data_IF_002869558074
#
_entry.id   IF_002869558074
#
_cell.length_a   1.000
_cell.length_b   1.000
_cell.length_c   1.000
_cell.angle_alpha   90.00
_cell.angle_beta   90.00
_cell.angle_gamma   90.00
#
_symmetry.space_group_name_H-M   'P 1'
#
loop_
_entity.id
_entity.type
_entity.pdbx_description
1 polymer ?
#
# COMPACT_ATOMS: atom_id res chain seq x y z
N UNK A 1 -12.28 8.81 3.49
CA UNK A 1 -11.81 7.21 3.64
C UNK A 1 -10.47 7.55 3.51
N UNK A 2 -9.69 7.59 4.45
CA UNK A 2 -7.73 7.67 4.63
C UNK A 2 -7.06 6.70 4.44
N UNK A 3 -6.07 6.10 3.09
CA UNK A 3 -5.40 5.49 3.20
C UNK A 3 -3.98 5.32 4.34
N UNK A 4 -3.34 4.51 5.25
CA UNK A 4 -2.91 4.53 6.17
C UNK A 4 -0.93 3.52 5.65
N UNK A 5 -0.19 3.69 5.02
CA UNK A 5 0.96 2.52 5.32
C UNK A 5 1.77 3.04 6.59
N UNK A 6 1.98 1.32 7.00
CA UNK A 6 2.24 1.42 8.40
C UNK A 6 3.63 0.61 8.15
N UNK A 7 4.56 0.81 8.83
CA UNK A 7 5.84 -0.26 9.47
C UNK A 7 5.75 -0.64 10.38
N UNK A 8 4.99 -2.14 10.49
CA UNK A 8 4.85 -2.86 11.54
C UNK A 8 5.76 -3.61 12.54
N UNK A 9 6.98 -3.71 12.30
CA UNK A 9 8.20 -3.49 12.71
C UNK A 9 8.39 -2.46 13.88
N UNK A 10 8.59 -1.27 13.56
CA UNK A 10 8.56 0.07 14.39
C UNK A 10 7.16 0.95 14.45
N UNK A 11 6.53 0.57 14.28
CA UNK A 11 5.03 0.84 14.62
C UNK A 11 4.49 2.47 14.31
N UNK A 12 5.23 2.74 12.92
CA UNK A 12 5.48 3.97 12.23
C UNK A 12 4.39 4.19 11.25
N UNK A 13 3.97 5.00 11.52
CA UNK A 13 3.44 5.89 10.44
C UNK A 13 4.47 6.08 9.07
N UNK A 14 4.12 5.59 7.64
CA UNK A 14 5.25 6.10 6.47
C UNK A 14 4.53 6.86 5.89
N UNK A 15 3.34 6.92 5.80
CA UNK A 15 2.47 7.75 4.83
C UNK A 15 1.18 7.50 4.77
N UNK A 16 -0.04 8.84 4.89
CA UNK A 16 -0.90 8.50 4.69
C UNK A 16 -1.26 8.99 3.13
N UNK A 17 -2.65 8.55 2.48
CA UNK A 17 -2.97 8.82 1.65
C UNK A 17 -4.85 9.19 1.28
N UNK A 18 -5.30 10.27 0.35
CA UNK A 18 -6.45 10.43 0.27
C UNK A 18 -7.39 9.10 -0.39
N UNK A 19 -6.35 8.46 -1.72
CA UNK A 19 -6.72 7.47 -2.52
C UNK A 19 -5.57 6.56 -1.92
N UNK A 20 -6.46 5.14 -2.82
CA UNK A 20 -5.62 3.74 -2.15
C UNK A 20 -4.70 3.82 -3.40
N UNK A 21 -4.68 4.08 -4.92
CA UNK A 21 -3.63 4.09 -5.78
C UNK A 21 -2.80 4.33 -5.13
N UNK A 22 -2.42 5.69 -5.23
CA UNK A 22 -1.35 6.86 -4.12
C UNK A 22 0.10 5.74 -3.27
N UNK A 23 -1.27 5.17 -2.40
CA UNK A 23 -0.16 4.08 -1.25
C UNK A 23 -0.08 3.08 -2.17
N UNK A 24 -0.45 2.52 -3.09
CA UNK A 24 -0.37 1.13 -3.54
C UNK A 24 0.95 1.72 -4.58
N UNK A 25 1.07 3.11 -5.08
CA UNK A 25 2.27 3.34 -6.02
C UNK A 25 3.53 3.59 -5.06
N UNK A 26 3.21 4.11 -3.88
CA UNK A 26 4.55 4.36 -3.15
C UNK A 26 4.75 3.24 -2.63
N UNK A 27 4.38 1.71 -2.54
CA UNK A 27 4.85 0.51 -2.49
C UNK A 27 5.22 0.04 -3.76
N UNK A 28 4.81 0.34 -4.83
CA UNK A 28 5.84 -0.26 -6.05
C UNK A 28 6.89 0.09 -6.28
N UNK A 29 6.85 1.68 -6.01
CA UNK A 29 8.48 2.63 -6.35
C UNK A 29 8.92 2.26 -4.85
N UNK A 30 8.48 1.86 -3.81
CA UNK A 30 9.80 1.31 -2.55
C UNK A 30 10.35 -0.11 -3.30
N UNK A 31 9.41 -1.28 -3.56
CA UNK A 31 9.92 -2.01 -4.48
C UNK A 31 10.91 -2.01 -5.37
N UNK A 32 10.72 -1.02 -6.60
CA UNK A 32 11.73 -0.52 -7.55
C UNK A 32 12.73 -0.07 -7.55
N UNK A 33 13.20 -0.01 -6.09
CA UNK A 33 14.16 1.23 -5.78
C UNK A 33 15.16 0.09 -4.51
N UNK A 34 14.27 -0.73 -3.62
CA UNK A 34 14.97 -1.25 -2.65
C UNK A 34 14.89 -3.03 -3.02
N UNK A 35 14.05 -3.78 -3.90
CA UNK A 35 13.79 -4.92 -4.01
C UNK A 35 12.74 -5.17 -2.90
N UNK A 36 12.30 -6.32 -3.09
CA UNK A 36 10.60 -6.78 -2.96
C UNK A 36 11.15 -7.37 -1.47
N UNK A 37 12.35 -6.97 -0.79
CA UNK A 37 11.87 -7.14 0.67
C UNK A 37 11.43 -5.78 1.39
N UNK A 38 11.42 -4.76 0.95
CA UNK A 38 10.98 -3.57 1.55
C UNK A 38 9.74 -3.54 1.68
N UNK A 39 8.50 -4.12 1.72
CA UNK A 39 7.42 -4.03 1.99
C UNK A 39 7.57 -5.68 2.68
N UNK A 40 8.45 -6.31 3.27
CA UNK A 40 8.06 -7.37 4.69
C UNK A 40 7.38 -6.64 5.70
N UNK A 41 7.99 -5.61 6.22
CA UNK A 41 7.21 -4.59 7.18
C UNK A 41 6.17 -3.82 6.83
N UNK A 42 5.22 -3.68 5.52
CA UNK A 42 4.83 -2.61 5.61
C UNK A 42 3.37 -3.32 5.76
N UNK A 43 2.56 -2.27 5.83
CA UNK A 43 1.06 -3.18 5.80
C UNK A 43 0.25 -2.08 5.57
N UNK A 44 -1.14 -1.53 4.76
CA UNK A 44 -1.94 -0.79 4.15
C UNK A 44 -3.73 -1.19 4.88
N UNK A 45 -3.92 0.21 5.42
CA UNK A 45 -4.46 0.11 5.76
C UNK A 45 -5.79 1.29 5.70
N UNK A 46 -7.12 1.26 5.62
CA UNK A 46 -7.83 2.55 5.09
C UNK A 46 -8.89 2.21 6.59
N UNK A 47 -9.18 4.03 7.04
CA UNK A 47 -10.32 4.42 7.79
C UNK A 47 -11.00 4.95 7.36
N UNK A 48 -12.23 4.66 7.54
CA UNK A 48 -13.56 5.20 6.85
C UNK A 48 -14.03 6.56 7.71
N UNK A 49 -15.42 7.20 7.40
CA UNK A 49 -15.62 8.78 7.93
C UNK A 49 -15.75 8.32 9.44
N UNK A 50 -16.73 6.99 9.91
CA UNK A 50 -16.53 6.89 11.13
C UNK A 50 -15.54 6.52 12.26
N UNK A 51 -13.99 6.32 12.03
CA UNK A 51 -13.03 6.24 12.18
C UNK A 51 -12.69 4.42 12.25
N UNK A 52 -13.43 3.69 11.75
CA UNK A 52 -13.22 2.26 11.39
C UNK A 52 -11.89 2.01 10.43
N UNK A 53 -11.15 1.04 11.00
CA UNK A 53 -10.09 1.04 10.24
C UNK A 53 -10.35 -0.68 9.94
N UNK A 54 -9.91 -0.94 8.82
CA UNK A 54 -10.32 -1.70 8.10
C UNK A 54 -8.50 -2.09 7.29
N UNK A 55 -7.59 -3.71 7.84
CA UNK A 55 -6.50 -3.66 7.42
C UNK A 55 -6.44 -4.21 5.46
N UNK A 56 -6.23 -3.98 4.77
CA UNK A 56 -6.01 -4.47 3.27
C UNK A 56 -5.01 -5.31 3.17
N UNK A 57 -4.05 -5.23 3.13
CA UNK A 57 -2.93 -6.39 2.52
C UNK A 57 -1.46 -5.70 3.48
N UNK A 58 -0.78 -6.98 4.04
CA UNK A 58 0.46 -6.59 4.42
C UNK A 58 1.82 -7.46 3.35
N UNK A 59 2.64 -6.96 3.85
CA UNK A 59 4.20 -8.05 3.42
C UNK A 59 4.11 -8.25 1.93
N UNK A 60 4.32 -9.26 1.83
CA UNK A 60 4.31 -10.24 0.70
C UNK A 60 3.08 -9.97 -0.42
N UNK A 61 1.40 -10.11 0.31
CA UNK A 61 0.52 -9.79 0.04
C UNK A 61 0.36 -8.39 -0.83
N UNK A 62 0.70 -7.64 -0.04
CA UNK A 62 0.60 -5.96 -0.21
C UNK A 62 1.55 -5.49 -1.40
N UNK A 63 2.74 -6.02 -1.89
CA UNK A 63 3.45 -6.19 -2.79
C UNK A 63 2.71 -6.90 -4.38
N UNK A 64 2.07 -7.89 -3.88
CA UNK A 64 0.89 -8.97 -4.83
C UNK A 64 -0.20 -7.97 -5.42
N UNK A 65 -0.77 -7.29 -4.19
CA UNK A 65 -1.58 -6.34 -4.63
C UNK A 65 -1.40 -5.11 -5.46
N UNK A 66 -0.47 -3.82 -4.86
CA UNK A 66 0.42 -3.19 -5.74
C UNK A 66 0.78 -3.46 -7.21
N UNK A 67 1.00 -4.53 -7.89
CA UNK A 67 1.49 -5.32 -9.11
C UNK A 67 0.03 -5.57 -9.75
N UNK A 68 -1.05 -6.13 -9.25
CA UNK A 68 -2.13 -6.57 -9.77
C UNK A 68 -3.04 -5.45 -10.55
N UNK A 69 -3.39 -4.42 -9.69
CA UNK A 69 -4.26 -3.12 -9.45
C UNK A 69 -3.06 -2.19 -10.36
N UNK A 70 -2.12 -1.92 -10.32
CA UNK A 70 -1.55 -0.98 -11.04
C UNK A 70 -0.94 -1.75 -12.46
N UNK A 71 -1.15 -3.03 -12.43
CA UNK A 71 -1.13 -3.60 -14.30
C UNK A 71 -2.23 -3.68 -14.72
N UNK A 72 -3.40 -3.22 -14.33
CA UNK A 72 -5.19 -3.57 -14.28
C UNK A 72 -5.16 -2.53 -15.03
N UNK A 73 -4.39 -0.99 -14.27
CA UNK A 73 -4.17 0.61 -14.76
C UNK A 73 -3.87 0.61 -16.15
N UNK A 74 -2.79 0.22 -16.03
CA UNK A 74 -1.66 0.62 -17.54
C UNK A 74 -2.42 -0.69 -18.99
N UNK A 75 -3.28 -2.10 -18.48
CA UNK A 75 -4.11 -1.97 -19.60
C UNK A 75 -5.67 -1.52 -20.42
N UNK A 76 -6.09 -0.82 -19.38
CA UNK A 76 -7.36 0.63 -19.62
C UNK A 76 -6.53 1.79 -19.98
N UNK A 77 -5.73 2.10 -20.66
CA UNK A 77 -4.73 3.03 -20.97
C UNK A 77 -4.60 2.65 -22.60
N UNK A 78 -4.07 1.55 -23.13
CA UNK A 78 -3.93 0.74 -24.21
C UNK A 78 -4.65 0.61 -25.34
#
# INVERSE_FOLDING_TARGET
>A
MVYALWDTVTINLVASFDNRQDALSLVLSGIERNGPRDTDTLALEAEDENGNITSIAQGKELAELARKELSSLGRLVG
#
